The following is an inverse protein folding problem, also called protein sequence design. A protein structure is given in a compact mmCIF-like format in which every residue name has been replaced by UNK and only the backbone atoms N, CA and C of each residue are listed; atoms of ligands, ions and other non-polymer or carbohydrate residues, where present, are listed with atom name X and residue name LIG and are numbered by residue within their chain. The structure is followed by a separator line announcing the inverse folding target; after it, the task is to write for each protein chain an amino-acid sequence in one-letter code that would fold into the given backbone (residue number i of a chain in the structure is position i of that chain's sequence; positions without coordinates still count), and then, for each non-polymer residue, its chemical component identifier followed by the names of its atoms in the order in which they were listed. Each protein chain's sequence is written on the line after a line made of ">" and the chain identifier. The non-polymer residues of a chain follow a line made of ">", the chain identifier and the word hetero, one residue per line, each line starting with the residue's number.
data_IF_983807239219
#
_entry.id   IF_983807239219
#
_cell.length_a   1.000
_cell.length_b   1.000
_cell.length_c   1.000
_cell.angle_alpha   90.00
_cell.angle_beta   90.00
_cell.angle_gamma   90.00
#
_symmetry.space_group_name_H-M   'P 1'
#
loop_
_entity.id
_entity.type
_entity.pdbx_description
1 polymer ?
#
# COMPACT_ATOMS: atom_id res chain seq x y z
N UNK A 1 -4.28 -51.38 -87.22
CA UNK A 1 -2.90 -51.56 -86.75
C UNK A 1 -2.64 -50.19 -86.55
N UNK A 2 -1.97 -50.08 -85.36
CA UNK A 2 -1.12 -48.71 -84.84
C UNK A 2 -1.63 -47.75 -83.97
N UNK A 3 -1.99 -47.49 -83.42
CA UNK A 3 -2.60 -46.63 -81.54
C UNK A 3 -1.53 -45.89 -81.36
N UNK A 4 -1.86 -44.83 -80.85
CA UNK A 4 -0.99 -43.74 -79.99
C UNK A 4 0.37 -43.17 -80.13
N UNK A 5 0.45 -42.03 -80.99
CA UNK A 5 1.16 -40.70 -80.61
C UNK A 5 1.87 -40.69 -79.05
N UNK A 6 3.23 -40.67 -79.67
CA UNK A 6 3.92 -40.53 -78.13
C UNK A 6 4.29 -38.75 -78.58
N UNK A 7 4.02 -37.82 -78.27
CA UNK A 7 4.49 -36.73 -77.90
C UNK A 7 5.46 -36.66 -77.04
N UNK A 8 6.88 -36.32 -77.09
CA UNK A 8 7.54 -36.47 -76.04
C UNK A 8 7.82 -34.49 -75.55
N UNK A 9 7.54 -34.46 -74.14
CA UNK A 9 7.65 -33.21 -73.67
C UNK A 9 9.23 -32.52 -73.47
N UNK A 10 8.92 -31.39 -74.24
CA UNK A 10 10.34 -30.57 -74.27
C UNK A 10 10.69 -30.17 -72.96
N UNK A 11 11.96 -30.35 -72.43
CA UNK A 11 12.68 -30.33 -71.49
C UNK A 11 12.59 -28.43 -70.66
N UNK A 12 11.73 -28.56 -70.07
CA UNK A 12 11.42 -26.92 -69.13
C UNK A 12 12.96 -27.33 -68.51
N UNK A 13 13.26 -25.82 -69.28
CA UNK A 13 14.53 -25.20 -68.28
C UNK A 13 13.74 -24.25 -67.15
N UNK A 14 14.24 -24.72 -65.90
CA UNK A 14 13.13 -24.43 -64.77
C UNK A 14 13.96 -23.34 -64.77
N UNK A 15 13.68 -22.22 -65.05
CA UNK A 15 14.08 -20.89 -64.54
C UNK A 15 12.64 -20.69 -63.51
N UNK A 16 12.49 -20.82 -62.66
CA UNK A 16 11.73 -20.29 -61.72
C UNK A 16 12.09 -18.62 -61.24
N UNK A 17 11.06 -17.96 -61.55
CA UNK A 17 11.86 -16.59 -60.90
C UNK A 17 10.77 -16.70 -59.51
N UNK A 18 12.36 -16.67 -58.28
CA UNK A 18 12.28 -17.19 -57.02
C UNK A 18 11.70 -15.88 -55.95
N UNK A 19 10.16 -15.94 -55.73
CA UNK A 19 9.26 -15.68 -54.97
C UNK A 19 9.78 -15.29 -53.34
N UNK A 20 10.63 -17.25 -53.14
CA UNK A 20 10.64 -17.54 -51.73
C UNK A 20 11.71 -16.56 -51.39
N UNK A 21 12.85 -16.10 -52.28
CA UNK A 21 14.32 -15.73 -51.55
C UNK A 21 14.11 -13.79 -51.04
N UNK A 22 12.88 -13.46 -51.49
CA UNK A 22 12.30 -11.73 -51.13
C UNK A 22 11.39 -11.81 -49.87
N UNK A 23 11.07 -12.89 -49.89
CA UNK A 23 10.29 -13.53 -48.62
C UNK A 23 10.79 -14.03 -47.25
N UNK A 24 11.74 -14.63 -47.64
CA UNK A 24 12.75 -15.36 -46.91
C UNK A 24 13.54 -14.20 -46.36
N UNK A 25 14.07 -13.16 -47.08
CA UNK A 25 14.93 -12.13 -46.50
C UNK A 25 13.65 -11.01 -45.87
N UNK A 26 12.50 -10.69 -46.22
CA UNK A 26 11.74 -10.32 -45.65
C UNK A 26 11.49 -10.59 -44.10
N UNK A 27 10.95 -11.55 -44.39
CA UNK A 27 10.62 -12.79 -43.03
C UNK A 27 12.19 -12.63 -41.92
N UNK A 28 13.04 -12.56 -42.17
CA UNK A 28 14.32 -12.37 -41.55
C UNK A 28 14.61 -10.86 -40.78
N UNK A 29 14.37 -9.62 -42.02
CA UNK A 29 14.44 -8.33 -41.57
C UNK A 29 12.92 -8.03 -40.72
N UNK A 30 11.46 -8.55 -40.91
CA UNK A 30 10.69 -8.20 -39.70
C UNK A 30 11.24 -8.99 -38.39
N UNK A 31 11.33 -10.24 -38.41
CA UNK A 31 11.81 -11.09 -37.53
C UNK A 31 13.26 -10.49 -36.70
N UNK A 32 14.01 -9.49 -37.62
CA UNK A 32 15.13 -8.69 -36.74
C UNK A 32 14.69 -7.50 -35.84
N UNK A 33 13.30 -6.73 -36.21
CA UNK A 33 12.24 -6.62 -35.11
C UNK A 33 11.58 -6.21 -34.65
N UNK A 34 11.61 -7.56 -33.96
CA UNK A 34 10.88 -8.73 -32.88
C UNK A 34 11.15 -7.82 -31.84
N UNK A 35 11.43 -6.57 -31.26
CA UNK A 35 11.35 -6.02 -30.23
C UNK A 35 10.20 -6.65 -29.46
N UNK A 36 10.50 -7.59 -28.45
CA UNK A 36 9.73 -8.85 -27.52
C UNK A 36 9.38 -7.63 -26.29
N UNK A 37 8.06 -7.29 -26.95
CA UNK A 37 7.15 -6.24 -26.35
C UNK A 37 6.34 -6.80 -25.21
N UNK A 38 6.29 -8.13 -25.65
CA UNK A 38 5.28 -9.06 -24.55
C UNK A 38 6.13 -9.31 -23.76
N UNK A 39 7.66 -9.56 -23.61
CA UNK A 39 8.61 -10.07 -22.70
C UNK A 39 8.39 -8.42 -21.66
N UNK A 40 8.43 -7.73 -22.39
CA UNK A 40 8.82 -6.38 -21.72
C UNK A 40 7.53 -6.33 -20.52
N UNK A 41 6.76 -6.24 -21.53
CA UNK A 41 5.10 -6.24 -20.76
C UNK A 41 4.93 -7.85 -19.38
N UNK A 42 5.36 -8.34 -19.57
CA UNK A 42 5.77 -9.73 -18.48
C UNK A 42 6.79 -8.80 -17.73
N UNK A 43 7.93 -8.24 -18.18
CA UNK A 43 8.83 -8.26 -16.68
C UNK A 43 8.39 -6.96 -16.29
N UNK A 44 7.59 -5.85 -16.59
CA UNK A 44 7.04 -4.87 -15.86
C UNK A 44 5.71 -5.35 -14.59
N UNK A 45 5.11 -6.43 -15.63
CA UNK A 45 4.11 -7.16 -14.82
C UNK A 45 4.30 -8.02 -13.43
N UNK A 46 5.45 -8.44 -13.56
CA UNK A 46 6.40 -9.36 -12.85
C UNK A 46 6.76 -8.58 -11.47
N UNK A 47 7.07 -7.19 -11.76
CA UNK A 47 7.78 -6.75 -10.65
C UNK A 47 6.64 -5.98 -10.39
N UNK A 48 6.29 -5.13 -10.99
CA UNK A 48 4.45 -4.85 -10.53
C UNK A 48 3.71 -5.67 -9.21
N UNK A 49 3.79 -7.46 -9.88
CA UNK A 49 3.52 -8.24 -9.18
C UNK A 49 4.35 -8.53 -7.56
N UNK A 50 5.76 -8.40 -7.78
CA UNK A 50 6.26 -8.71 -6.30
C UNK A 50 6.26 -7.16 -6.03
N UNK A 51 6.22 -6.21 -5.96
CA UNK A 51 6.04 -4.92 -5.28
C UNK A 51 4.64 -4.88 -4.65
N UNK A 52 3.60 -5.10 -5.46
CA UNK A 52 1.95 -5.48 -4.59
C UNK A 52 2.72 -6.18 -3.52
N UNK A 53 2.86 -7.76 -3.43
CA UNK A 53 3.00 -8.61 -2.61
C UNK A 53 3.73 -8.35 -1.47
N UNK A 54 4.81 -7.42 -1.91
CA UNK A 54 5.68 -6.96 -0.42
C UNK A 54 4.80 -5.76 0.36
N UNK A 55 4.14 -4.77 -0.31
CA UNK A 55 3.17 -3.98 0.07
C UNK A 55 1.98 -4.43 0.86
N UNK A 56 1.19 -5.60 0.02
CA UNK A 56 0.64 -6.37 1.02
C UNK A 56 0.92 -6.57 2.02
N UNK A 57 2.03 -7.50 2.17
CA UNK A 57 2.77 -8.26 3.26
C UNK A 57 2.63 -6.98 4.32
N UNK A 58 3.20 -5.91 3.93
CA UNK A 58 3.23 -5.23 4.96
C UNK A 58 2.30 -4.55 5.55
N UNK A 59 0.83 -4.52 4.76
CA UNK A 59 -0.34 -3.85 5.14
C UNK A 59 -1.11 -5.17 6.16
N UNK A 60 -0.70 -6.81 5.78
CA UNK A 60 -1.45 -7.35 6.77
C UNK A 60 -0.27 -7.64 7.91
N UNK A 61 0.61 -7.05 8.01
CA UNK A 61 1.29 -7.03 9.26
C UNK A 61 0.83 -5.79 10.46
N UNK A 62 0.33 -5.05 9.48
CA UNK A 62 -0.96 -3.51 10.29
C UNK A 62 -1.73 -4.09 10.93
N UNK A 63 -2.31 -4.90 10.05
CA UNK A 63 -3.76 -5.18 9.72
C UNK A 63 -4.24 -6.45 11.29
N UNK A 64 -3.22 -6.79 11.94
CA UNK A 64 -3.48 -7.12 13.06
C UNK A 64 -4.03 -7.18 14.07
N UNK A 65 -4.96 -7.24 14.51
CA UNK A 65 -5.84 -7.11 15.68
C UNK A 65 -4.91 -7.19 17.33
N UNK A 66 -4.46 -5.84 17.84
CA UNK A 66 -3.99 -6.25 19.11
C UNK A 66 -4.85 -6.81 20.16
N UNK A 67 -4.16 -7.68 20.76
CA UNK A 67 -4.76 -8.39 21.84
C UNK A 67 -4.87 -7.60 23.21
N UNK A 68 -5.51 -8.05 24.19
CA UNK A 68 -5.64 -6.88 25.49
C UNK A 68 -4.30 -7.11 26.43
N UNK A 69 -3.71 -8.33 26.13
CA UNK A 69 -2.00 -8.36 26.53
C UNK A 69 -1.26 -7.10 26.06
N UNK A 70 -1.35 -6.60 24.75
CA UNK A 70 -0.62 -6.02 24.27
C UNK A 70 -1.34 -4.41 24.83
N UNK A 71 -1.91 -4.37 24.59
CA UNK A 71 -2.76 -3.12 25.10
C UNK A 71 -2.50 -2.26 26.61
N UNK A 72 -1.87 -3.86 27.05
CA UNK A 72 -1.39 -3.58 28.66
C UNK A 72 -0.47 -3.18 28.29
N UNK A 73 0.65 -3.78 27.60
CA UNK A 73 1.98 -3.45 27.62
C UNK A 73 2.06 -2.24 27.13
N UNK A 74 1.29 -2.09 25.97
CA UNK A 74 1.47 -0.34 25.42
C UNK A 74 0.55 0.39 26.05
N UNK A 75 -0.12 0.26 27.26
CA UNK A 75 -0.56 1.02 28.19
C UNK A 75 0.95 1.54 29.34
N UNK A 76 1.38 0.60 29.93
CA UNK A 76 2.67 0.62 30.56
C UNK A 76 3.36 1.44 30.10
N UNK A 77 3.68 1.36 28.74
CA UNK A 77 5.05 2.22 27.93
C UNK A 77 4.23 3.75 27.51
N UNK A 78 3.18 3.71 27.81
CA UNK A 78 2.39 5.35 28.12
C UNK A 78 2.90 6.10 28.61
N UNK A 79 2.83 4.84 30.14
CA UNK A 79 2.82 5.58 31.57
C UNK A 79 4.20 6.37 32.01
N UNK A 80 5.21 5.25 31.01
CA UNK A 80 7.27 5.74 31.21
C UNK A 80 7.39 6.63 30.57
N UNK A 81 6.28 7.38 29.28
CA UNK A 81 6.79 8.76 28.76
C UNK A 81 6.54 9.63 29.35
N UNK A 82 5.99 9.83 30.29
CA UNK A 82 5.69 10.93 31.39
C UNK A 82 4.76 11.95 30.47
N UNK A 83 3.72 11.80 29.61
CA UNK A 83 3.08 12.46 28.84
C UNK A 83 2.13 13.04 29.30
N UNK A 84 1.67 14.01 30.13
CA UNK A 84 0.37 14.24 30.51
C UNK A 84 -0.25 15.49 30.26
N UNK A 85 0.18 15.84 29.02
CA UNK A 85 -1.00 17.01 28.01
C UNK A 85 -0.95 16.05 26.73
N UNK A 86 -2.21 16.57 26.05
CA UNK A 86 -2.58 16.38 24.82
C UNK A 86 -1.53 17.03 23.95
N UNK A 87 -0.69 16.23 23.28
CA UNK A 87 0.38 17.01 22.17
C UNK A 87 -0.61 17.72 20.97
N UNK A 88 -1.65 17.62 20.55
CA UNK A 88 -2.37 18.06 19.54
C UNK A 88 -3.39 19.70 19.95
N UNK A 89 -3.24 19.71 21.20
CA UNK A 89 -4.37 20.81 21.84
C UNK A 89 -3.65 21.76 22.77
N UNK A 90 -2.20 20.52 23.40
CA UNK A 90 -1.23 21.61 24.62
C UNK A 90 -2.27 21.60 25.68
N UNK A 91 -3.20 20.69 26.07
CA UNK A 91 -4.13 21.00 27.61
C UNK A 91 -4.14 19.18 28.16
N UNK A 92 -3.69 19.21 29.60
CA UNK A 92 -3.76 18.79 30.33
C UNK A 92 -4.73 17.03 30.27
N UNK A 93 -3.73 15.53 29.82
CA UNK A 93 -5.04 14.49 29.74
C UNK A 93 -6.04 14.16 30.86
N UNK A 94 -6.95 14.09 31.42
CA UNK A 94 -7.37 13.44 32.58
C UNK A 94 -7.04 12.36 33.42
N UNK A 95 -5.99 11.06 32.93
CA UNK A 95 -5.05 10.48 33.69
C UNK A 95 -3.95 10.90 34.50
N UNK A 96 -4.06 12.04 34.51
CA UNK A 96 -3.11 12.23 35.91
C UNK A 96 -3.66 13.71 37.30
N UNK A 97 -4.65 13.10 37.55
CA UNK A 97 -6.17 13.76 38.21
C UNK A 97 -5.52 12.82 39.57
N UNK A 98 -4.12 12.85 40.01
CA UNK A 98 -3.65 12.50 41.33
C UNK A 98 -3.42 13.75 42.20
N UNK A 99 -3.64 15.09 41.73
CA UNK A 99 -2.36 16.39 42.18
C UNK A 99 -4.03 17.32 42.60
N UNK A 100 -4.52 17.45 43.41
CA UNK A 100 -5.28 18.46 43.87
C UNK A 100 -5.98 19.92 43.17
N UNK A 101 -7.49 19.75 43.06
CA UNK A 101 -8.31 20.96 42.23
C UNK A 101 -7.88 21.99 42.88
N UNK A 102 -7.07 22.69 41.81
CA UNK A 102 -6.81 24.17 41.95
C UNK A 102 -8.21 24.85 41.94
N UNK A 103 -8.40 26.29 43.59
CA UNK A 103 -9.83 26.43 43.11
C UNK A 103 -9.63 27.55 42.15
N UNK A 104 -8.59 27.97 41.27
CA UNK A 104 -8.59 29.18 40.48
C UNK A 104 -8.57 28.55 39.06
N UNK A 105 -9.15 27.39 38.76
CA UNK A 105 -9.50 27.44 37.29
C UNK A 105 -10.96 27.23 37.23
N UNK A 106 -11.64 28.78 37.12
CA UNK A 106 -12.75 29.39 36.88
C UNK A 106 -12.99 29.40 35.13
N UNK A 107 -14.24 27.95 34.82
CA UNK A 107 -14.29 27.50 33.74
C UNK A 107 -13.90 27.93 32.76
N UNK A 108 -14.00 26.51 32.71
CA UNK A 108 -14.45 25.92 31.18
C UNK A 108 -14.80 24.66 30.97
N UNK A 109 -15.70 23.89 31.24
CA UNK A 109 -16.50 22.96 31.43
C UNK A 109 -15.50 21.57 31.19
N UNK A 110 -14.97 20.86 32.01
CA UNK A 110 -14.34 19.71 31.70
C UNK A 110 -15.37 18.56 32.22
N UNK A 111 -16.08 18.42 30.67
CA UNK A 111 -16.55 17.21 29.93
C UNK A 111 -15.19 16.17 30.04
N UNK A 112 -15.69 15.34 30.74
CA UNK A 112 -14.62 14.37 31.03
C UNK A 112 -14.48 13.90 29.37
N UNK A 113 -12.59 14.32 28.70
CA UNK A 113 -12.61 14.09 27.40
C UNK A 113 -12.09 12.99 27.97
N UNK A 114 -12.44 11.75 27.03
CA UNK A 114 -12.07 10.52 26.88
C UNK A 114 -10.75 10.59 26.15
N UNK A 115 -9.64 9.82 26.92
CA UNK A 115 -8.42 9.56 25.89
C UNK A 115 -8.43 8.24 25.30
N UNK A 116 -7.62 8.62 24.25
CA UNK A 116 -7.14 7.87 23.15
C UNK A 116 -5.68 7.09 23.41
N UNK A 117 -5.73 5.61 23.84
CA UNK A 117 -4.37 5.66 23.69
C UNK A 117 -3.65 4.96 21.76
N UNK A 118 -2.88 5.20 21.70
CA UNK A 118 -2.33 4.93 20.19
C UNK A 118 -1.58 3.26 20.30
N UNK A 119 -1.36 2.39 19.42
CA UNK A 119 -0.61 0.97 19.31
C UNK A 119 0.83 1.34 19.18
N UNK A 120 1.49 3.00 18.91
CA UNK A 120 2.47 3.61 19.21
C UNK A 120 3.20 4.29 20.58
N UNK A 121 1.91 3.83 21.62
CA UNK A 121 2.32 4.27 23.22
C UNK A 121 1.99 5.86 23.23
N UNK A 122 1.26 6.08 22.46
CA UNK A 122 1.15 7.78 22.50
C UNK A 122 -0.46 8.21 22.60
N UNK A 123 -0.31 9.30 23.89
CA UNK A 123 -1.94 9.67 24.30
C UNK A 123 -2.50 11.02 23.57
N UNK A 124 -3.74 10.99 23.03
CA UNK A 124 -4.35 12.19 22.85
C UNK A 124 -5.99 12.33 23.86
N UNK A 125 -6.30 13.37 23.51
CA UNK A 125 -8.00 13.30 23.90
C UNK A 125 -8.64 13.32 22.59
N UNK A 126 -9.50 12.22 23.05
CA UNK A 126 -10.55 11.40 21.34
C UNK A 126 -10.93 12.28 20.50
N UNK A 127 -11.35 13.28 20.79
CA UNK A 127 -11.92 14.28 19.80
C UNK A 127 -10.28 15.10 18.96
N UNK A 128 -9.24 15.48 19.93
CA UNK A 128 -8.64 15.84 19.18
C UNK A 128 -7.96 14.88 17.87
N UNK A 129 -7.76 13.77 18.24
CA UNK A 129 -6.95 12.67 17.25
C UNK A 129 -8.26 12.96 16.02
N UNK A 130 -9.63 12.38 16.62
CA UNK A 130 -10.74 12.41 15.78
C UNK A 130 -10.29 13.67 14.71
N UNK A 131 -10.78 14.47 15.02
CA UNK A 131 -10.58 15.94 14.14
C UNK A 131 -9.21 15.94 13.38
N UNK A 132 -8.47 15.26 14.01
CA UNK A 132 -6.70 15.00 13.14
C UNK A 132 -7.01 14.21 12.02
N UNK A 133 -7.71 13.28 11.96
CA UNK A 133 -8.06 12.41 11.21
C UNK A 133 -8.50 12.64 10.12
N UNK A 134 -10.14 12.85 10.78
CA UNK A 134 -11.00 13.93 9.40
C UNK A 134 -10.48 15.03 8.53
N UNK A 135 -9.14 15.75 8.97
CA UNK A 135 -8.77 16.77 8.17
C UNK A 135 -7.34 16.42 7.18
N UNK A 136 -7.41 14.96 7.62
CA UNK A 136 -6.42 13.72 7.09
C UNK A 136 -6.52 13.78 5.58
N UNK A 137 -6.66 14.49 4.33
CA UNK A 137 -7.02 13.63 3.06
C UNK A 137 -7.94 11.74 2.23
N UNK A 138 -9.09 12.72 3.45
CA UNK A 138 -10.38 11.83 2.59
C UNK A 138 -10.74 10.51 3.54
N UNK A 139 -11.70 10.30 3.80
CA UNK A 139 -12.30 9.07 4.49
C UNK A 139 -11.87 7.30 3.99
N UNK A 140 -11.08 7.49 3.09
CA UNK A 140 -10.58 6.85 2.06
C UNK A 140 -9.08 6.32 2.46
N UNK A 141 -8.66 6.59 3.42
CA UNK A 141 -6.77 6.12 3.50
C UNK A 141 -7.39 5.05 5.19
N UNK A 142 -7.14 3.70 4.87
CA UNK A 142 -7.05 2.64 5.91
C UNK A 142 -5.81 2.96 7.06
N UNK A 143 -4.82 3.79 6.70
CA UNK A 143 -4.13 3.85 7.60
C UNK A 143 -3.59 5.44 8.22
N UNK A 144 -4.17 5.44 9.55
CA UNK A 144 -4.21 6.78 10.04
C UNK A 144 -2.17 7.00 10.79
N UNK A 145 -1.50 7.71 10.37
CA UNK A 145 -0.50 8.12 10.91
C UNK A 145 -0.22 8.63 12.63
N UNK A 146 0.79 8.45 13.18
CA UNK A 146 0.39 9.09 14.39
C UNK A 146 1.23 10.71 14.39
N UNK A 147 0.78 11.42 14.70
CA UNK A 147 1.02 12.65 14.62
C UNK A 147 2.43 13.23 14.86
N UNK A 148 2.59 12.13 16.46
CA UNK A 148 4.42 12.64 17.32
C UNK A 148 5.15 11.65 16.03
N UNK A 149 4.94 10.62 16.29
CA UNK A 149 6.13 9.69 15.47
C UNK A 149 5.95 9.04 13.99
N UNK A 150 4.25 9.19 13.38
CA UNK A 150 4.37 9.12 11.88
C UNK A 150 4.37 7.30 11.34
N UNK A 151 4.41 6.57 12.61
CA UNK A 151 4.26 5.68 12.59
C UNK A 151 2.13 4.95 12.31
N UNK A 152 2.31 4.58 11.36
CA UNK A 152 0.53 4.04 11.20
C UNK A 152 0.58 3.32 13.32
N UNK A 153 -1.41 3.33 13.20
CA UNK A 153 -1.90 3.14 14.27
C UNK A 153 -2.97 2.35 14.34
N UNK A 154 -3.49 1.45 15.13
CA UNK A 154 -4.42 0.96 15.99
C UNK A 154 -4.55 2.53 17.40
N UNK A 155 -5.88 2.21 17.61
CA UNK A 155 -6.25 3.22 18.38
C UNK A 155 -7.27 2.61 19.78
N UNK A 156 -7.14 2.97 20.75
CA UNK A 156 -7.83 1.87 21.69
C UNK A 156 -8.69 3.41 22.71
N UNK A 157 -9.38 3.23 23.31
CA UNK A 157 -10.41 4.28 24.25
C UNK A 157 -10.22 3.94 25.18
N UNK A 158 -9.68 4.86 26.20
CA UNK A 158 -9.24 4.89 27.96
C UNK A 158 -10.10 5.58 28.50
N UNK A 159 -11.62 4.31 29.38
CA UNK A 159 -12.28 5.16 30.12
C UNK A 159 -11.65 5.78 31.50
N UNK A 160 -11.93 6.18 31.92
CA UNK A 160 -11.88 7.22 33.37
C UNK A 160 -12.79 6.20 34.40
#
# INVERSE_FOLDING_TARGET
>A
KFFEEKVEPLQACQCLPHPFQFTEISHRLLCSYSTDIEDLFWEIDHCLAINRSVLQQLEDRCGHELTDEDWEKIQIQALHRESYECPICLTPLPASADGHPDPCETRRGHSSRETVLLSCSHVFHHTCLLALEEFSLGDSSPFHVCPLCRSGYQKKILEC
#
